data_IF_064712324606
#
_entry.id   IF_064712324606
#
_cell.length_a   1.000
_cell.length_b   1.000
_cell.length_c   1.000
_cell.angle_alpha   90.00
_cell.angle_beta   90.00
_cell.angle_gamma   90.00
#
_symmetry.space_group_name_H-M   'P 1'
#
loop_
_entity.id
_entity.type
_entity.pdbx_description
1 polymer ?
#
# COMPACT_ATOMS: atom_id res chain seq x y z
N UNK A 1 -3.22 13.34 -6.32
CA UNK A 1 -4.18 12.09 -7.31
C UNK A 1 -5.28 12.57 -8.07
N UNK A 2 -5.72 12.52 -8.97
CA UNK A 2 -6.71 12.49 -9.73
C UNK A 2 -7.74 11.50 -8.53
N UNK A 3 -8.99 11.79 -8.43
CA UNK A 3 -9.98 10.96 -8.09
C UNK A 3 -10.42 9.90 -8.81
N UNK A 4 -9.75 8.89 -9.28
CA UNK A 4 -10.17 8.23 -9.63
C UNK A 4 -11.28 7.12 -8.67
N UNK A 5 -12.80 6.89 -9.64
CA UNK A 5 -13.17 5.99 -8.62
C UNK A 5 -12.50 4.85 -7.96
N UNK A 6 -12.66 4.74 -6.63
CA UNK A 6 -12.01 3.52 -6.10
C UNK A 6 -12.21 2.10 -6.59
N UNK A 7 -13.47 1.95 -7.30
CA UNK A 7 -13.87 0.89 -8.28
C UNK A 7 -13.31 0.73 -9.77
N UNK A 8 -12.50 1.75 -10.31
CA UNK A 8 -12.05 1.53 -11.67
C UNK A 8 -10.95 0.48 -11.84
N UNK A 9 -11.69 -0.04 -12.93
CA UNK A 9 -10.60 -0.98 -13.72
C UNK A 9 -8.96 -1.11 -13.26
N UNK A 10 -9.23 -0.05 -13.53
CA UNK A 10 -7.11 0.38 -13.54
C UNK A 10 -6.62 0.15 -12.12
N UNK A 11 -7.33 1.41 -11.29
CA UNK A 11 -6.92 1.03 -9.87
C UNK A 11 -6.94 -0.14 -8.99
N UNK A 12 -8.02 -1.37 -9.35
CA UNK A 12 -8.04 -2.31 -9.11
C UNK A 12 -6.48 -3.15 -9.51
N UNK A 13 -6.68 -3.27 -11.06
CA UNK A 13 -5.16 -3.54 -11.32
C UNK A 13 -3.57 -3.03 -10.83
N UNK A 14 -3.53 -1.71 -10.52
CA UNK A 14 -2.24 -1.35 -9.36
C UNK A 14 -2.70 -1.61 -8.20
N UNK A 15 -3.68 -1.58 -7.42
CA UNK A 15 -3.69 -2.66 -6.41
C UNK A 15 -3.19 -3.82 -6.03
N UNK A 16 -3.78 -4.65 -7.25
CA UNK A 16 -3.19 -6.07 -7.39
C UNK A 16 -1.92 -6.22 -7.63
N UNK A 17 -1.06 -5.73 -8.30
CA UNK A 17 0.44 -5.59 -9.00
C UNK A 17 1.13 -4.92 -7.20
N UNK A 18 0.73 -3.98 -6.67
CA UNK A 18 1.55 -3.66 -5.48
C UNK A 18 1.39 -5.04 -4.24
N UNK A 19 -0.18 -5.27 -4.17
CA UNK A 19 -0.56 -6.75 -3.64
C UNK A 19 0.81 -7.60 -3.97
N UNK A 20 0.80 -7.79 -5.32
CA UNK A 20 1.93 -8.94 -5.48
C UNK A 20 3.40 -8.42 -4.90
N UNK A 21 3.60 -7.35 -4.89
CA UNK A 21 5.26 -6.81 -4.77
C UNK A 21 5.47 -6.45 -3.67
N UNK A 22 3.90 -6.57 -2.62
CA UNK A 22 4.62 -6.68 -0.94
C UNK A 22 4.55 -7.72 -0.36
N UNK A 23 3.29 -9.26 -1.71
CA UNK A 23 3.60 -10.39 -0.33
C UNK A 23 5.13 -11.16 -1.05
N UNK A 24 5.54 -9.93 -1.20
CA UNK A 24 7.52 -10.76 -1.45
C UNK A 24 8.05 -10.57 -0.54
N UNK A 25 7.47 -9.50 0.16
CA UNK A 25 8.44 -8.94 1.44
C UNK A 25 7.79 -10.29 2.48
N UNK A 26 7.17 -10.88 2.54
CA UNK A 26 6.61 -11.85 3.53
C UNK A 26 6.02 -11.33 4.78
N UNK A 27 5.30 -10.15 4.76
CA UNK A 27 4.83 -9.47 5.56
C UNK A 27 3.93 -10.24 6.23
N UNK A 28 2.98 -11.08 5.75
CA UNK A 28 1.84 -11.58 5.66
C UNK A 28 0.31 -10.28 5.41
N UNK A 29 0.84 -9.47 4.72
CA UNK A 29 -0.01 -8.65 3.94
C UNK A 29 -0.81 -9.63 2.77
N UNK A 30 -2.64 -9.82 3.28
CA UNK A 30 -3.09 -10.28 2.36
C UNK A 30 -4.31 -9.06 1.52
N UNK A 31 -4.34 -8.23 1.90
CA UNK A 31 -5.30 -7.33 1.17
C UNK A 31 -4.79 -5.78 1.05
N UNK A 32 -5.45 -4.69 0.41
CA UNK A 32 -5.01 -3.48 0.26
C UNK A 32 -6.24 -2.72 -0.46
N UNK A 33 -7.03 -1.82 0.98
CA UNK A 33 -7.79 -1.42 0.78
C UNK A 33 -7.45 0.59 0.21
N UNK A 34 -8.55 0.82 -0.82
CA UNK A 34 -8.72 1.64 -1.32
C UNK A 34 -8.81 3.00 -0.71
N UNK A 35 -8.47 3.98 0.00
CA UNK A 35 -9.07 5.26 0.65
C UNK A 35 -8.76 6.62 -0.13
N UNK A 36 -8.13 6.26 -1.56
CA UNK A 36 -8.38 7.73 -2.64
C UNK A 36 -9.02 8.79 -2.42
N UNK A 37 -8.67 9.93 -2.01
CA UNK A 37 -7.08 10.09 -3.00
C UNK A 37 -6.32 10.33 -1.77
N UNK A 38 -6.24 10.04 -0.61
CA UNK A 38 -5.11 10.55 0.69
C UNK A 38 -4.42 9.27 0.90
N UNK A 39 -5.09 7.78 0.92
CA UNK A 39 -4.39 6.87 1.41
C UNK A 39 -4.95 5.41 1.16
N UNK A 40 -3.84 3.99 1.19
CA UNK A 40 -4.34 3.10 1.16
C UNK A 40 -3.87 2.48 2.62
N UNK A 41 -4.37 1.15 3.05
CA UNK A 41 -4.74 0.29 3.58
C UNK A 41 -3.88 -0.56 3.45
N UNK A 42 -3.16 -1.48 4.24
CA UNK A 42 -2.00 -2.70 3.99
C UNK A 42 -2.91 -3.26 5.08
N UNK A 43 -3.63 -4.59 4.70
CA UNK A 43 -4.37 -5.75 5.79
C UNK A 43 -3.82 -6.85 5.65
N UNK A 44 -4.49 -7.83 6.56
CA UNK A 44 -3.55 -9.16 6.48
C UNK A 44 -2.90 -9.71 7.34
N UNK A 45 -1.80 -8.61 7.66
CA UNK A 45 -0.84 -8.77 8.34
C UNK A 45 -1.10 -8.63 10.10
N UNK A 46 -0.02 -8.39 11.26
CA UNK A 46 -0.12 -8.85 12.33
C UNK A 46 -0.48 -7.49 12.77
N UNK A 47 0.02 -6.05 12.08
CA UNK A 47 0.06 -4.86 12.11
C UNK A 47 -1.12 -4.52 10.61
N UNK A 48 -2.05 -3.51 11.20
CA UNK A 48 -2.37 -2.96 9.95
C UNK A 48 -1.87 -1.46 10.09
N UNK A 49 -1.25 -1.03 8.12
CA UNK A 49 -0.61 -0.24 8.16
C UNK A 49 -1.25 0.86 7.29
N UNK A 50 -0.93 1.71 6.83
CA UNK A 50 -1.52 2.97 6.21
C UNK A 50 -0.29 3.43 5.40
N UNK A 51 -0.18 3.58 4.43
CA UNK A 51 0.79 4.53 3.54
C UNK A 51 -0.36 5.38 2.93
N UNK A 52 0.39 6.44 3.61
CA UNK A 52 -0.31 7.57 2.99
C UNK A 52 0.48 8.57 2.00
N UNK A 53 -0.90 8.97 0.94
CA UNK A 53 -0.07 9.79 -0.36
C UNK A 53 0.92 11.27 -0.55
N UNK A 54 0.48 11.32 0.77
CA UNK A 54 0.81 13.18 0.76
C UNK A 54 2.41 13.07 1.11
N UNK A 55 2.56 12.55 2.66
CA UNK A 55 3.84 12.55 3.82
C UNK A 55 4.70 11.26 2.30
N UNK A 56 4.27 10.81 1.93
CA UNK A 56 5.04 9.59 1.24
C UNK A 56 5.69 8.31 2.34
N UNK A 57 4.60 8.10 3.44
CA UNK A 57 4.63 7.26 4.87
C UNK A 57 3.74 6.48 4.69
N UNK A 58 4.88 4.88 5.51
CA UNK A 58 4.00 4.27 5.82
C UNK A 58 4.06 4.09 7.93
N UNK A 59 2.74 4.20 7.67
CA UNK A 59 2.39 4.39 9.90
C UNK A 59 1.82 3.44 10.05
N UNK A 60 1.71 2.70 10.81
CA UNK A 60 0.74 1.60 12.41
C UNK A 60 -0.73 2.65 12.54
N UNK A 61 -1.79 2.15 11.63
CA UNK A 61 -2.90 2.87 11.95
C UNK A 61 -3.90 2.03 13.11
N UNK A 62 -3.26 0.64 12.73
CA UNK A 62 -4.81 -0.08 14.18
C UNK A 62 -4.26 -1.09 15.00
N UNK A 63 -4.70 -1.16 15.90
CA UNK A 63 -3.92 -2.11 17.26
C UNK A 63 -3.67 -3.32 16.50
N UNK A 64 -2.42 -3.61 17.02
CA UNK A 64 -1.86 -4.72 16.33
C UNK A 64 -2.26 -5.95 17.13
N UNK A 65 -2.21 -7.29 16.77
CA UNK A 65 -2.86 -8.08 17.65
C UNK A 65 -2.06 -8.90 18.91
N UNK A 66 -2.87 -8.63 20.03
CA UNK A 66 -2.31 -9.07 21.03
C UNK A 66 -2.00 -10.51 20.83
N UNK A 67 -1.57 -11.33 20.14
CA UNK A 67 -0.48 -12.17 20.06
C UNK A 67 -0.04 -12.13 18.98
N UNK A 68 0.03 -10.96 18.09
CA UNK A 68 1.29 -10.74 16.95
C UNK A 68 2.92 -11.07 17.80
N UNK A 69 3.03 -12.38 17.63
CA UNK A 69 4.18 -13.17 18.40
C UNK A 69 5.73 -12.73 17.04
N UNK A 70 5.17 -11.91 16.34
CA UNK A 70 5.67 -12.05 15.15
C UNK A 70 6.55 -10.53 15.25
N UNK A 71 8.03 -10.76 14.93
CA UNK A 71 8.64 -9.76 14.76
C UNK A 71 8.68 -9.11 12.97
N UNK A 72 8.64 -7.57 13.53
CA UNK A 72 9.28 -6.85 11.94
C UNK A 72 10.52 -5.84 11.93
N UNK A 73 11.37 -7.03 10.99
CA UNK A 73 12.47 -6.20 11.01
C UNK A 73 12.23 -4.11 11.03
N UNK A 74 12.61 -3.31 10.91
CA UNK A 74 12.82 -1.97 10.78
C UNK A 74 13.22 -2.41 9.51
N UNK A 75 14.02 -3.23 8.61
CA UNK A 75 14.83 -3.42 7.37
C UNK A 75 13.48 -3.36 6.55
N UNK A 76 12.16 -4.35 6.52
CA UNK A 76 11.24 -4.94 6.06
C UNK A 76 10.18 -3.95 6.12
N UNK A 77 9.80 -2.92 6.64
CA UNK A 77 9.01 -1.95 7.00
C UNK A 77 9.61 -0.52 6.13
N UNK A 78 10.92 -0.75 6.09
CA UNK A 78 11.44 0.27 5.54
C UNK A 78 11.44 0.26 3.84
N UNK A 79 11.27 -1.36 3.28
CA UNK A 79 11.63 -1.97 2.21
C UNK A 79 9.93 -1.41 1.74
N UNK A 80 9.09 -2.32 2.95
CA UNK A 80 7.69 -1.83 2.68
C UNK A 80 7.56 -0.51 1.70
N UNK A 81 7.83 0.68 2.29
CA UNK A 81 7.78 2.05 2.49
C UNK A 81 8.14 2.23 0.94
N UNK A 82 9.46 1.81 0.67
CA UNK A 82 10.04 1.94 -1.02
C UNK A 82 9.28 1.41 -1.62
N UNK A 83 8.72 0.36 -1.79
CA UNK A 83 7.64 -0.53 -2.44
C UNK A 83 6.49 0.41 -2.84
N UNK A 84 5.60 0.70 -1.45
CA UNK A 84 4.48 1.48 -1.89
C UNK A 84 4.83 2.84 -2.79
N UNK A 85 5.97 3.82 -2.15
CA UNK A 85 6.39 5.02 -2.87
C UNK A 85 6.70 4.95 -4.45
N UNK A 86 7.34 3.76 -4.88
CA UNK A 86 8.18 3.53 -6.24
C UNK A 86 6.40 3.03 -6.89
N UNK A 87 5.61 2.20 -6.54
CA UNK A 87 4.38 1.90 -6.82
C UNK A 87 3.44 3.16 -7.15
N UNK A 88 3.52 3.91 -6.08
CA UNK A 88 2.66 5.52 -6.16
C UNK A 88 3.28 6.29 -7.48
N UNK A 89 4.54 6.33 -7.59
CA UNK A 89 4.82 6.75 -8.89
C UNK A 89 4.45 6.03 -10.41
N UNK A 90 4.92 5.18 -10.25
CA UNK A 90 4.87 4.37 -11.55
C UNK A 90 3.06 4.33 -11.90
N UNK A 91 1.97 4.43 -10.65
CA UNK A 91 0.66 4.25 -10.98
C UNK A 91 0.37 5.96 -11.18
N UNK A 92 0.98 6.79 -10.56
CA UNK A 92 1.07 8.41 -11.07
C UNK A 92 1.22 8.34 -12.30
N UNK A 93 2.27 8.21 -13.04
CA UNK A 93 2.75 8.22 -14.50
C UNK A 93 2.13 7.34 -15.36
N UNK A 94 1.22 6.08 -15.25
CA UNK A 94 0.56 5.71 -16.10
C UNK A 94 -0.94 5.97 -15.86
N UNK A 95 -1.18 6.74 -14.66
CA UNK A 95 -2.90 7.49 -15.24
C UNK A 95 -2.49 9.27 -15.45
N UNK A 96 -0.87 9.45 -15.71
CA UNK A 96 -1.01 10.82 -16.07
C UNK A 96 -0.95 10.94 -17.28
N UNK A 97 -0.34 9.55 -18.36
CA UNK A 97 0.24 9.57 -19.19
C UNK A 97 -1.23 8.91 -20.15
N UNK A 98 -2.46 8.56 -19.80
CA UNK A 98 -3.03 8.17 -20.23
C UNK A 98 -4.41 9.06 -20.27
N UNK A 99 -4.30 10.23 -19.95
CA UNK A 99 -5.09 11.24 -20.21
C UNK A 99 -4.79 12.56 -20.76
N UNK A 100 -3.38 12.77 -21.15
CA UNK A 100 -2.27 13.72 -22.10
C UNK A 100 -2.67 13.40 -23.05
#
# INVERSE_FOLDING_TARGET
MRELSTSSKEWTDAREALLKEVRKLGLGITSIKNYTPDFILLEGSSLGLKYDFNSTSVSVWTKGRRSAGREYPLADLLQLGMVCRKWQMETQHRLGEKFA
#
